data_IF_941295366568
#
_entry.id   IF_941295366568
#
_cell.length_a   1.000
_cell.length_b   1.000
_cell.length_c   1.000
_cell.angle_alpha   90.00
_cell.angle_beta   90.00
_cell.angle_gamma   90.00
#
_symmetry.space_group_name_H-M   'P 1'
#
loop_
_entity.id
_entity.type
_entity.pdbx_description
1 polymer ?
#
# COMPACT_ATOMS: atom_id res chain seq x y z
N UNK A 1 6.35 11.30 -9.40
CA UNK A 1 5.19 11.93 -10.31
C UNK A 1 4.47 10.94 -10.12
N UNK A 2 2.93 11.37 -9.90
CA UNK A 2 1.84 10.78 -9.94
C UNK A 2 1.53 10.22 -11.57
N UNK A 3 1.77 10.39 -12.54
CA UNK A 3 1.81 9.74 -14.08
C UNK A 3 2.95 9.09 -14.23
N UNK A 4 4.04 9.38 -13.68
CA UNK A 4 5.05 8.30 -13.75
C UNK A 4 4.72 6.74 -13.09
N UNK A 5 3.94 7.13 -11.70
CA UNK A 5 3.61 5.72 -10.93
C UNK A 5 2.56 5.24 -11.61
N UNK A 6 1.86 5.97 -12.38
CA UNK A 6 0.98 5.16 -13.11
C UNK A 6 0.72 4.79 -14.91
N UNK A 7 2.24 5.35 -15.32
CA UNK A 7 3.24 4.44 -16.11
C UNK A 7 3.76 3.06 -15.81
N UNK A 8 4.18 2.93 -14.09
CA UNK A 8 4.69 1.88 -13.84
C UNK A 8 3.79 0.58 -13.42
N UNK A 9 2.56 1.36 -13.28
CA UNK A 9 0.89 0.26 -13.16
C UNK A 9 0.63 -0.07 -14.91
N UNK A 10 1.04 0.56 -15.89
CA UNK A 10 0.67 0.34 -17.24
C UNK A 10 1.77 -0.76 -17.52
N UNK A 11 2.71 -0.43 -17.21
CA UNK A 11 3.79 -1.04 -18.13
C UNK A 11 4.50 -2.55 -16.92
N UNK A 12 3.88 -2.31 -15.72
CA UNK A 12 3.71 -3.52 -15.14
C UNK A 12 2.60 -4.68 -15.67
N UNK A 13 1.78 -3.93 -15.81
CA UNK A 13 0.58 -4.71 -16.55
C UNK A 13 0.62 -5.61 -17.80
N UNK A 14 1.52 -4.81 -18.66
CA UNK A 14 1.59 -5.80 -20.01
C UNK A 14 3.21 -6.32 -19.81
N UNK A 15 3.90 -6.27 -19.08
CA UNK A 15 5.06 -7.49 -18.58
C UNK A 15 3.44 -8.34 -17.63
N UNK A 16 2.75 -8.15 -16.97
CA UNK A 16 1.83 -9.32 -16.79
C UNK A 16 1.73 -9.91 -17.32
N UNK A 17 0.86 -9.47 -18.82
CA UNK A 17 0.34 -10.17 -20.09
C UNK A 17 1.30 -11.02 -20.82
N UNK A 18 2.83 -10.53 -20.89
CA UNK A 18 4.08 -11.39 -21.41
C UNK A 18 4.09 -12.58 -20.56
N UNK A 19 4.23 -12.45 -19.14
CA UNK A 19 5.18 -14.05 -18.75
C UNK A 19 4.28 -14.15 -17.84
N UNK A 20 3.18 -13.51 -16.67
CA UNK A 20 1.97 -14.53 -15.87
C UNK A 20 2.64 -14.26 -14.63
N UNK A 21 3.75 -13.59 -14.08
CA UNK A 21 4.43 -13.77 -12.96
C UNK A 21 3.88 -12.66 -11.99
N UNK A 22 3.96 -13.04 -10.55
CA UNK A 22 3.05 -12.62 -9.48
C UNK A 22 3.78 -11.02 -9.20
N UNK A 23 5.00 -10.79 -9.24
CA UNK A 23 5.81 -10.10 -8.82
C UNK A 23 5.27 -8.59 -9.51
N UNK A 24 4.87 -8.86 -10.44
CA UNK A 24 4.26 -7.85 -11.84
C UNK A 24 3.14 -7.32 -10.98
N UNK A 25 1.81 -8.11 -10.26
CA UNK A 25 1.05 -7.72 -9.45
C UNK A 25 1.69 -7.04 -7.95
N UNK A 26 2.55 -7.40 -7.68
CA UNK A 26 2.72 -6.77 -6.31
C UNK A 26 3.41 -5.11 -6.65
N UNK A 27 3.88 -5.41 -7.66
CA UNK A 27 4.16 -4.02 -8.06
C UNK A 27 3.10 -2.92 -8.60
N UNK A 28 2.28 -3.71 -8.89
CA UNK A 28 0.84 -2.91 -9.51
C UNK A 28 0.13 -2.41 -8.04
N UNK A 29 -0.30 -3.36 -7.05
CA UNK A 29 -0.91 -3.33 -6.41
C UNK A 29 0.04 -2.18 -5.09
N UNK A 30 1.51 -2.08 -4.94
CA UNK A 30 2.00 -1.38 -3.88
C UNK A 30 1.69 -0.17 -4.84
N UNK A 31 1.72 -0.14 -6.43
CA UNK A 31 1.72 1.59 -6.62
C UNK A 31 0.33 1.94 -6.40
N UNK A 32 -0.52 1.13 -7.11
CA UNK A 32 -1.91 1.58 -6.96
C UNK A 32 -2.00 2.49 -5.38
N UNK A 33 -2.13 1.41 -4.26
CA UNK A 33 -2.63 1.27 -3.08
C UNK A 33 -1.89 2.81 -2.15
N UNK A 34 -0.25 3.26 -2.76
CA UNK A 34 0.06 3.92 -1.88
C UNK A 34 0.42 5.26 -3.09
N UNK A 35 1.18 4.96 -4.11
CA UNK A 35 1.40 6.36 -4.70
C UNK A 35 0.34 7.25 -5.40
N UNK A 36 -0.87 6.34 -6.36
CA UNK A 36 -1.58 6.48 -7.43
C UNK A 36 -3.06 7.11 -6.10
N UNK A 37 -2.93 6.44 -4.56
CA UNK A 37 -4.40 6.46 -4.23
C UNK A 37 -3.56 7.92 -3.41
N UNK A 38 -2.28 8.09 -2.92
CA UNK A 38 -1.91 9.31 -2.51
C UNK A 38 -2.03 10.51 -3.19
N UNK A 39 -2.03 10.41 -4.65
CA UNK A 39 -2.11 11.83 -5.67
C UNK A 39 -3.55 11.79 -5.71
N UNK A 40 -4.87 11.04 -4.66
CA UNK A 40 -6.48 11.64 -4.96
C UNK A 40 -6.71 12.03 -3.93
N UNK A 41 -7.02 13.32 -3.58
CA UNK A 41 -7.45 13.80 -2.36
C UNK A 41 -8.82 13.06 -1.71
N UNK A 42 -9.06 12.74 -0.75
CA UNK A 42 -10.31 12.26 -0.08
C UNK A 42 -11.44 12.56 -0.74
N UNK A 43 -11.93 13.62 -1.26
CA UNK A 43 -13.35 14.27 -1.70
C UNK A 43 -13.44 14.33 -3.30
N UNK A 44 -12.20 13.28 -3.92
CA UNK A 44 -12.00 13.47 -5.30
C UNK A 44 -11.57 14.62 -6.05
N UNK A 45 -11.87 15.71 -5.54
CA UNK A 45 -11.50 17.14 -5.95
C UNK A 45 -10.20 17.52 -6.02
N UNK A 46 -8.98 17.01 -5.53
CA UNK A 46 -7.91 17.52 -5.50
C UNK A 46 -6.62 16.76 -4.92
N UNK A 47 -5.49 16.93 -6.43
CA UNK A 47 -4.52 16.42 -7.30
C UNK A 47 -3.29 16.46 -6.67
N UNK A 48 -2.27 15.92 -6.00
CA UNK A 48 -1.01 15.60 -6.30
C UNK A 48 -0.05 15.54 -7.83
N UNK A 49 0.22 16.63 -7.96
CA UNK A 49 1.48 16.00 -9.39
C UNK A 49 2.37 15.47 -8.67
N UNK A 50 3.29 15.85 -7.28
CA UNK A 50 4.48 15.40 -6.29
C UNK A 50 4.08 14.48 -5.44
N UNK A 51 4.58 13.55 -5.07
CA UNK A 51 4.45 12.31 -3.98
C UNK A 51 5.48 12.34 -3.44
N UNK A 52 5.65 13.27 -1.73
CA UNK A 52 6.42 13.03 -1.35
C UNK A 52 6.73 12.21 -0.25
N UNK A 53 7.95 11.51 -0.38
CA UNK A 53 8.15 10.64 1.39
C UNK A 53 8.13 11.32 2.44
N UNK A 54 8.85 12.90 2.26
CA UNK A 54 9.15 13.71 3.30
C UNK A 54 8.46 15.18 3.00
N UNK A 55 7.42 16.00 3.56
CA UNK A 55 7.11 17.09 3.40
C UNK A 55 7.17 17.62 4.88
N UNK A 56 8.28 18.97 4.68
CA UNK A 56 8.21 20.19 5.57
C UNK A 56 8.28 21.36 5.24
N UNK A 57 6.56 21.55 5.10
CA UNK A 57 6.47 22.96 4.44
C UNK A 57 6.57 24.53 4.55
N UNK A 58 7.25 24.65 6.41
CA UNK A 58 7.94 25.69 6.10
C UNK A 58 9.05 25.83 5.40
N UNK A 59 10.02 24.59 5.85
CA UNK A 59 11.21 24.65 4.76
C UNK A 59 11.21 24.95 3.32
N UNK A 60 10.14 23.70 2.76
CA UNK A 60 10.06 23.74 1.64
C UNK A 60 9.48 24.82 0.55
N UNK A 61 8.82 25.63 1.26
CA UNK A 61 8.27 26.74 0.58
C UNK A 61 9.37 27.65 0.42
N UNK A 62 10.54 28.19 0.93
CA UNK A 62 11.46 28.56 1.04
C UNK A 62 13.00 28.39 -0.10
N UNK A 63 12.40 26.63 -0.31
CA UNK A 63 13.33 26.34 -1.11
C UNK A 63 13.17 25.94 -1.99
N UNK A 64 13.68 26.76 -3.24
CA UNK A 64 13.63 26.57 -5.00
C UNK A 64 13.86 25.22 -5.02
N UNK A 65 14.64 24.58 -4.71
CA UNK A 65 14.85 22.80 -5.33
C UNK A 65 13.63 22.38 -4.62
N UNK A 66 13.15 22.69 -3.74
CA UNK A 66 11.75 21.62 -3.20
C UNK A 66 10.24 22.50 -3.05
N UNK A 67 10.40 23.80 -4.18
CA UNK A 67 9.33 24.57 -4.29
C UNK A 67 8.10 23.56 -5.59
N UNK A 68 8.55 22.51 -5.82
CA UNK A 68 7.55 22.05 -6.65
C UNK A 68 6.80 21.08 -5.77
N UNK A 69 7.11 20.68 -4.32
CA UNK A 69 6.70 19.72 -3.49
C UNK A 69 5.35 20.53 -2.92
N UNK A 70 4.33 20.11 -2.52
CA UNK A 70 3.31 20.93 -1.79
C UNK A 70 2.79 20.05 -0.35
N UNK A 71 2.25 20.43 0.12
CA UNK A 71 1.64 19.67 1.32
C UNK A 71 0.01 19.78 1.55
N UNK A 72 -0.09 20.07 0.36
CA UNK A 72 -1.49 19.87 0.22
C UNK A 72 -2.25 19.81 -1.14
N UNK A 73 -2.74 19.22 -1.88
CA UNK A 73 -3.61 18.64 -2.69
C UNK A 73 -3.86 19.97 -3.70
N UNK A 74 -3.57 20.74 -4.39
CA UNK A 74 -4.14 21.46 -5.74
C UNK A 74 -5.88 20.88 -5.83
N UNK A 75 -6.30 22.00 -6.19
CA UNK A 75 -7.16 21.50 -7.34
C UNK A 75 -7.31 21.07 -8.64
N UNK A 76 -6.33 21.89 -9.16
CA UNK A 76 -5.94 21.73 -10.70
C UNK A 76 -4.35 22.14 -11.31
N UNK A 77 -3.92 21.39 -11.97
CA UNK A 77 -2.84 21.75 -12.72
C UNK A 77 -2.31 22.65 -13.81
N UNK A 78 -1.70 23.37 -13.98
CA UNK A 78 -1.70 23.81 -15.64
C UNK A 78 -1.16 22.74 -16.36
N UNK A 79 -0.36 21.83 -15.82
CA UNK A 79 -0.06 20.63 -16.44
C UNK A 79 -0.63 19.52 -16.04
N UNK A 80 -2.53 19.43 -16.86
CA UNK A 80 -3.07 18.71 -15.96
C UNK A 80 -3.12 17.17 -16.68
N UNK A 81 -2.35 16.49 -16.63
CA UNK A 81 -2.03 15.39 -17.27
C UNK A 81 -2.92 14.27 -16.03
N UNK A 82 -2.34 14.33 -14.46
CA UNK A 82 -2.45 13.50 -13.41
C UNK A 82 -4.16 13.30 -13.30
N UNK A 83 -4.99 14.19 -13.01
CA UNK A 83 -6.75 13.80 -13.41
C UNK A 83 -7.09 13.05 -14.20
N UNK A 84 -7.34 13.41 -15.01
CA UNK A 84 -7.50 12.08 -16.04
C UNK A 84 -7.59 10.82 -15.98
N UNK A 85 -5.77 10.87 -16.04
CA UNK A 85 -5.00 9.65 -15.62
C UNK A 85 -5.54 8.84 -14.63
N UNK A 86 -5.83 9.68 -13.53
CA UNK A 86 -6.02 8.70 -12.31
C UNK A 86 -7.56 8.54 -12.78
N UNK A 87 -7.94 9.12 -12.88
CA UNK A 87 -10.00 8.89 -13.54
C UNK A 87 -9.90 7.59 -14.73
N UNK A 88 -9.34 7.75 -15.37
CA UNK A 88 -9.57 6.41 -16.41
C UNK A 88 -8.94 5.21 -16.20
N UNK A 89 -7.70 4.95 -15.08
CA UNK A 89 -7.30 4.23 -14.10
C UNK A 89 -8.27 3.47 -13.28
N UNK A 90 -8.69 4.38 -12.62
CA UNK A 90 -9.58 3.65 -11.51
C UNK A 90 -11.12 3.52 -12.19
N UNK A 91 -11.37 3.92 -12.93
CA UNK A 91 -12.11 3.45 -13.89
C UNK A 91 -12.44 2.02 -14.76
N UNK A 92 -11.01 1.99 -14.54
CA UNK A 92 -10.78 0.79 -15.41
C UNK A 92 -10.08 -0.49 -14.77
N UNK A 93 -10.49 -0.47 -13.11
CA UNK A 93 -9.62 -0.94 -12.31
C UNK A 93 -9.61 -2.03 -12.17
N UNK A 94 -10.52 -3.04 -12.83
CA UNK A 94 -11.36 -4.62 -13.13
C UNK A 94 -10.67 -5.28 -13.67
N UNK A 95 -9.69 -4.66 -14.87
CA UNK A 95 -8.71 -5.43 -15.68
C UNK A 95 -7.24 -5.85 -14.86
N UNK A 96 -6.94 -5.21 -13.57
CA UNK A 96 -6.01 -5.27 -12.62
C UNK A 96 -6.73 -5.88 -11.35
N UNK A 97 -7.65 -6.44 -11.42
CA UNK A 97 -8.35 -7.52 -10.15
C UNK A 97 -7.85 -8.78 -10.97
N UNK A 98 -8.72 -8.84 -12.20
CA UNK A 98 -8.79 -10.08 -12.92
C UNK A 98 -8.27 -10.69 -13.93
N UNK A 99 -7.79 -11.95 -14.28
CA UNK A 99 -7.31 -12.00 -16.01
C UNK A 99 -7.61 -13.15 -16.06
N UNK A 100 -7.54 -13.88 -17.50
CA UNK A 100 -7.82 -14.66 -18.03
C UNK A 100 -6.56 -14.92 -19.25
N UNK A 101 -6.15 -16.13 -19.46
CA UNK A 101 -5.76 -16.46 -20.98
C UNK A 101 -6.70 -18.27 -21.21
N UNK A 102 -6.10 -18.90 -22.03
CA UNK A 102 -6.44 -19.91 -22.61
C UNK A 102 -7.61 -21.25 -21.60
N UNK A 103 -6.78 -20.97 -20.37
CA UNK A 103 -6.92 -22.26 -19.85
C UNK A 103 -6.83 -21.78 -18.19
N UNK A 104 -6.31 -20.60 -18.05
CA UNK A 104 -6.70 -20.23 -16.60
C UNK A 104 -7.07 -18.81 -16.54
N UNK A 105 -7.90 -18.70 -15.26
CA UNK A 105 -8.39 -17.86 -14.72
C UNK A 105 -6.98 -16.82 -13.49
N UNK A 106 -6.70 -15.48 -14.00
CA UNK A 106 -6.06 -15.37 -12.85
C UNK A 106 -6.71 -14.09 -11.41
N UNK A 107 -6.48 -14.67 -10.48
CA UNK A 107 -6.62 -13.08 -9.21
C UNK A 107 -5.65 -12.91 -9.17
N UNK A 108 -5.68 -11.81 -9.66
CA UNK A 108 -4.46 -10.64 -9.72
C UNK A 108 -4.32 -9.35 -8.51
N UNK A 109 -5.46 -8.85 -8.19
CA UNK A 109 -5.62 -7.77 -6.52
C UNK A 109 -7.06 -8.63 -5.97
N UNK A 110 -6.93 -7.99 -4.84
CA UNK A 110 -7.90 -8.46 -4.10
C UNK A 110 -9.11 -7.46 -3.87
N UNK A 111 -10.14 -7.60 -4.20
CA UNK A 111 -11.30 -6.08 -3.70
C UNK A 111 -12.32 -7.00 -4.04
N UNK A 112 -13.51 -6.87 -3.41
CA UNK A 112 -15.04 -7.50 -3.65
C UNK A 112 -15.86 -7.28 -4.87
N UNK A 113 -15.59 -8.08 -5.60
CA UNK A 113 -16.37 -8.08 -6.87
C UNK A 113 -17.00 -9.34 -7.51
N UNK A 114 -17.39 -9.05 -8.42
CA UNK A 114 -18.25 -10.34 -9.46
C UNK A 114 -17.33 -10.35 -10.82
N UNK A 115 -17.28 -11.73 -11.49
CA UNK A 115 -16.37 -11.12 -13.07
C UNK A 115 -17.35 -12.69 -13.36
N UNK A 116 -17.43 -12.29 -14.99
CA UNK A 116 -17.64 -13.46 -15.93
C UNK A 116 -16.11 -13.46 -16.88
N UNK A 117 -15.89 -14.97 -17.01
CA UNK A 117 -14.79 -15.38 -17.81
C UNK A 117 -15.01 -16.64 -18.95
N UNK A 118 -14.76 -16.70 -19.85
CA UNK A 118 -14.28 -17.64 -21.14
C UNK A 118 -13.49 -19.04 -20.38
N UNK A 119 -13.59 -20.20 -19.72
CA UNK A 119 -12.89 -20.62 -19.34
C UNK A 119 -12.58 -21.89 -20.50
N UNK A 120 -11.95 -22.69 -20.41
CA UNK A 120 -11.48 -23.74 -21.84
C UNK A 120 -12.97 -24.86 -21.45
N UNK A 121 -13.84 -24.25 -21.63
CA UNK A 121 -14.93 -25.32 -21.98
C UNK A 121 -15.83 -25.14 -21.61
N UNK A 122 -16.15 -23.83 -21.39
CA UNK A 122 -17.24 -23.07 -20.85
C UNK A 122 -16.99 -21.63 -19.74
N UNK A 123 -18.43 -20.83 -19.80
CA UNK A 123 -18.16 -19.67 -18.92
C UNK A 123 -18.03 -20.20 -17.25
N UNK A 124 -17.61 -19.39 -16.57
CA UNK A 124 -16.99 -19.23 -15.26
C UNK A 124 -17.59 -17.50 -14.61
N UNK A 125 -17.91 -18.02 -13.41
CA UNK A 125 -18.42 -17.15 -12.37
C UNK A 125 -17.80 -16.95 -11.27
N UNK A 126 -17.41 -15.50 -11.02
CA UNK A 126 -16.40 -15.70 -9.93
C UNK A 126 -17.03 -14.48 -8.68
N UNK A 127 -17.19 -14.87 -7.71
CA UNK A 127 -17.31 -14.05 -6.53
C UNK A 127 -16.49 -13.77 -5.68
N UNK A 128 -15.71 -12.83 -5.59
CA UNK A 128 -14.72 -12.41 -4.08
C UNK A 128 -15.72 -11.76 -3.49
N UNK A 129 -15.42 -11.74 -1.89
CA UNK A 129 -16.04 -11.35 -0.60
C UNK A 129 -14.41 -11.07 -0.07
N UNK A 130 -14.31 -9.48 0.29
CA UNK A 130 -13.15 -9.27 1.14
C UNK A 130 -12.86 -7.90 2.00
N UNK A 131 -12.35 -7.96 2.70
CA UNK A 131 -12.74 -6.34 3.85
C UNK A 131 -10.87 -5.74 3.65
N UNK A 132 -10.22 -6.30 2.03
CA UNK A 132 -9.01 -6.16 1.61
C UNK A 132 -8.92 -4.20 1.47
N UNK A 133 -7.87 -3.94 1.65
CA UNK A 133 -6.84 -4.40 2.67
C UNK A 133 -6.45 -4.05 3.92
N UNK A 134 -7.68 -4.19 4.51
CA UNK A 134 -8.05 -3.76 6.00
C UNK A 134 -7.80 -5.51 6.72
N UNK A 135 -8.51 -6.62 5.98
CA UNK A 135 -8.27 -7.78 6.15
C UNK A 135 -7.35 -8.51 5.00
N UNK A 136 -6.89 -9.80 5.64
CA UNK A 136 -6.37 -10.75 5.01
C UNK A 136 -6.87 -11.65 4.38
N UNK A 137 -8.47 -11.57 4.99
CA UNK A 137 -9.01 -12.75 4.31
C UNK A 137 -9.77 -12.57 3.36
N UNK A 138 -10.09 -13.49 2.47
CA UNK A 138 -10.04 -13.45 0.89
C UNK A 138 -10.87 -14.51 0.63
N UNK A 139 -12.50 -14.52 0.66
CA UNK A 139 -13.37 -15.32 -0.17
C UNK A 139 -13.85 -15.62 -1.37
N UNK A 140 -13.58 -16.83 -2.50
CA UNK A 140 -13.95 -16.79 -3.53
C UNK A 140 -14.72 -17.91 -3.63
N UNK A 141 -16.46 -17.63 -4.32
CA UNK A 141 -16.90 -18.99 -4.74
C UNK A 141 -16.62 -18.82 -6.54
N UNK A 142 -16.54 -19.71 -6.54
CA UNK A 142 -16.23 -20.27 -8.04
C UNK A 142 -17.86 -21.27 -8.93
N UNK A 143 -18.05 -20.53 -9.50
CA UNK A 143 -18.91 -21.29 -10.53
C UNK A 143 -19.02 -21.18 -11.80
N UNK A 144 -20.06 -22.32 -13.02
CA UNK A 144 -19.90 -22.00 -14.18
C UNK A 144 -19.35 -23.78 -14.55
N UNK A 145 -19.59 -24.04 -16.16
CA UNK A 145 -18.95 -24.96 -16.50
C UNK A 145 -17.88 -25.15 -17.55
N UNK A 146 -17.24 -26.08 -17.57
CA UNK A 146 -15.63 -26.40 -17.84
C UNK A 146 -14.72 -26.53 -17.61
N UNK A 147 -13.39 -26.54 -17.67
CA UNK A 147 -12.34 -27.14 -16.90
C UNK A 147 -11.76 -26.01 -16.69
N UNK A 148 -10.82 -25.64 -15.95
CA UNK A 148 -9.86 -24.77 -15.44
C UNK A 148 -9.18 -24.25 -14.89
N UNK A 149 -7.85 -23.78 -14.92
CA UNK A 149 -7.04 -23.74 -13.44
C UNK A 149 -7.33 -22.17 -12.78
N UNK A 150 -7.19 -22.09 -11.59
CA UNK A 150 -7.55 -20.46 -10.70
C UNK A 150 -6.50 -20.35 -10.15
N UNK A 151 -5.54 -19.62 -10.90
CA UNK A 151 -4.86 -18.91 -10.45
C UNK A 151 -4.74 -17.56 -9.58
N UNK A 152 -4.25 -17.96 -8.01
CA UNK A 152 -4.38 -16.71 -6.87
C UNK A 152 -2.99 -16.11 -6.64
N UNK A 153 -2.93 -14.85 -6.70
CA UNK A 153 -1.58 -14.48 -6.36
C UNK A 153 -1.46 -14.41 -5.23
N UNK A 154 -0.49 -14.52 -4.65
CA UNK A 154 0.34 -14.55 -3.29
C UNK A 154 0.89 -13.73 -3.09
N UNK A 155 1.18 -12.79 -2.37
CA UNK A 155 1.53 -10.91 -2.59
C UNK A 155 2.82 -11.17 -1.96
N UNK A 156 4.44 -10.82 -2.42
CA UNK A 156 5.62 -10.97 -2.02
C UNK A 156 5.44 -10.14 -0.70
N UNK A 157 4.62 -9.65 -0.31
CA UNK A 157 4.86 -8.75 0.71
C UNK A 157 4.05 -9.84 2.27
N UNK A 158 3.51 -11.00 1.56
CA UNK A 158 2.58 -12.24 3.03
C UNK A 158 3.82 -13.13 2.60
N UNK A 159 4.43 -13.28 4.13
CA UNK A 159 4.84 -14.58 4.48
C UNK A 159 4.38 -16.10 5.26
N UNK A 160 3.25 -15.44 5.41
CA UNK A 160 2.71 -16.72 6.43
C UNK A 160 0.85 -16.75 5.59
N UNK A 161 0.30 -17.63 5.08
CA UNK A 161 -0.79 -17.72 4.33
C UNK A 161 -1.25 -18.90 4.62
N UNK A 162 -2.83 -19.03 4.31
CA UNK A 162 -3.37 -20.11 4.30
C UNK A 162 -4.53 -20.31 2.89
N UNK A 163 -4.87 -22.12 2.28
CA UNK A 163 -5.57 -21.79 1.61
C UNK A 163 -6.47 -22.97 2.16
N UNK A 164 -8.12 -22.99 1.86
CA UNK A 164 -8.77 -23.76 1.91
C UNK A 164 -9.80 -23.83 0.61
N UNK A 165 -10.02 -25.09 0.44
CA UNK A 165 -10.89 -25.35 -0.72
C UNK A 165 -12.02 -26.43 -0.30
N UNK A 166 -13.31 -25.70 -0.31
CA UNK A 166 -14.85 -26.22 0.07
C UNK A 166 -14.35 -26.35 1.35
N UNK A 167 -13.93 -25.95 2.95
CA UNK A 167 -13.64 -25.92 3.83
C UNK A 167 -12.59 -26.90 4.09
N UNK A 168 -11.87 -27.44 3.11
CA UNK A 168 -10.35 -28.26 3.50
C UNK A 168 -9.25 -27.49 3.07
N UNK A 169 -8.65 -27.46 4.52
CA UNK A 169 -7.29 -26.87 4.26
C UNK A 169 -6.45 -27.61 3.26
N UNK A 170 -5.90 -27.31 2.03
CA UNK A 170 -4.73 -27.68 1.32
C UNK A 170 -3.62 -28.18 1.86
N UNK A 171 -2.77 -29.29 1.86
CA UNK A 171 -1.37 -29.59 2.52
C UNK A 171 -0.41 -29.35 1.34
N UNK A 172 -0.77 -29.42 0.18
CA UNK A 172 0.09 -29.25 -0.94
C UNK A 172 -0.60 -28.24 -1.76
N UNK A 173 0.07 -27.60 -2.46
CA UNK A 173 -0.36 -26.39 -3.30
C UNK A 173 1.04 -25.74 -4.12
N UNK A 174 0.35 -26.08 -5.61
CA UNK A 174 1.42 -26.21 -6.58
C UNK A 174 1.93 -24.39 -6.59
N UNK A 175 2.48 -23.95 -6.18
CA UNK A 175 2.93 -22.93 -6.27
C UNK A 175 4.11 -22.43 -7.01
N UNK A 176 3.64 -21.28 -8.20
CA UNK A 176 4.95 -21.31 -9.09
C UNK A 176 4.68 -19.49 -9.76
N UNK A 177 5.66 -19.11 -9.59
CA UNK A 177 5.76 -17.68 -9.99
C UNK A 177 5.16 -16.69 -9.34
N UNK A 178 4.69 -16.74 -8.18
CA UNK A 178 4.09 -15.85 -7.04
C UNK A 178 2.18 -16.36 -7.05
N UNK A 179 1.73 -17.26 -7.86
CA UNK A 179 0.42 -18.25 -7.47
C UNK A 179 0.32 -19.24 -6.80
N UNK A 180 -0.66 -19.79 -6.11
CA UNK A 180 -1.49 -20.40 -5.92
C UNK A 180 -2.32 -21.56 -6.81
N UNK A 181 -1.82 -22.54 -7.78
CA UNK A 181 -3.07 -22.87 -8.74
C UNK A 181 -4.20 -24.27 -8.51
N UNK A 182 -5.04 -23.87 -8.33
CA UNK A 182 -6.01 -24.66 -8.66
C UNK A 182 -6.66 -25.24 -9.53
N UNK A 183 -7.03 -26.31 -9.70
CA UNK A 183 -7.63 -27.77 -10.53
C UNK A 183 -9.30 -27.37 -10.35
N UNK A 184 -9.83 -26.38 -11.62
CA UNK A 184 -11.26 -26.05 -11.19
C UNK A 184 -11.74 -26.95 -12.55
N UNK A 185 -12.88 -28.09 -12.30
CA UNK A 185 -13.30 -29.27 -12.38
C UNK A 185 -15.07 -28.95 -13.26
N UNK A 186 -15.61 -28.07 -13.32
CA UNK A 186 -16.79 -27.72 -13.33
C UNK A 186 -17.45 -28.15 -12.03
N UNK A 187 -17.64 -28.74 -11.35
CA UNK A 187 -18.20 -28.01 -9.70
C UNK A 187 -17.98 -27.06 -9.31
N UNK A 188 -18.82 -26.51 -8.71
CA UNK A 188 -18.51 -25.85 -8.09
C UNK A 188 -17.70 -25.15 -6.77
N UNK A 189 -16.89 -24.17 -6.82
CA UNK A 189 -15.84 -23.87 -5.52
C UNK A 189 -15.63 -23.10 -4.61
N UNK A 190 -15.47 -23.43 -3.92
CA UNK A 190 -15.32 -22.18 -1.92
C UNK A 190 -13.72 -22.29 -2.24
N UNK A 191 -13.47 -21.19 -2.77
CA UNK A 191 -12.06 -20.71 -1.90
C UNK A 191 -11.69 -19.60 -0.54
N UNK A 192 -11.29 -20.14 0.16
CA UNK A 192 -10.82 -19.48 1.61
C UNK A 192 -9.32 -18.84 1.48
N UNK A 193 -9.03 -17.71 1.31
CA UNK A 193 -7.22 -17.13 1.50
C UNK A 193 -7.03 -16.32 2.74
N UNK A 194 -6.45 -17.05 3.58
CA UNK A 194 -5.89 -16.21 4.78
C UNK A 194 -4.56 -16.10 4.47
N UNK A 195 -4.07 -14.20 4.50
CA UNK A 195 -3.06 -13.71 4.57
C UNK A 195 -3.00 -12.97 5.55
N UNK A 196 -1.84 -13.71 6.35
CA UNK A 196 -1.40 -12.69 7.46
C UNK A 196 -0.98 -11.34 7.38
N UNK A 197 -1.68 -10.51 8.06
CA UNK A 197 -1.36 -9.22 7.92
C UNK A 197 -0.77 -8.31 9.30
N UNK A 198 -0.02 -8.37 9.56
CA UNK A 198 0.92 -8.13 10.88
C UNK A 198 1.67 -6.81 10.47
N UNK A 199 1.48 -5.87 11.10
CA UNK A 199 2.50 -4.35 10.25
C UNK A 199 4.07 -5.01 10.58
N UNK A 200 5.08 -4.21 10.01
CA UNK A 200 6.26 -4.74 9.43
C UNK A 200 6.69 -3.58 9.29
N UNK A 201 8.40 -3.66 10.35
CA UNK A 201 9.21 -2.57 10.43
C UNK A 201 10.21 -2.78 8.88
N UNK A 202 10.04 -1.75 8.08
CA UNK A 202 11.22 -2.11 6.93
C UNK A 202 12.41 -1.17 6.78
N UNK A 203 13.32 -2.02 6.64
CA UNK A 203 14.44 -1.17 6.27
C UNK A 203 15.24 -1.28 5.29
N UNK A 204 15.48 -0.24 4.55
CA UNK A 204 16.11 0.21 3.22
C UNK A 204 17.64 -0.71 2.98
N UNK A 205 17.70 -1.08 1.58
CA UNK A 205 19.24 -1.43 1.47
C UNK A 205 20.29 -0.14 2.02
N UNK A 206 21.25 -0.77 2.48
CA UNK A 206 22.13 0.71 2.89
C UNK A 206 22.50 1.63 1.68
N UNK A 207 22.50 0.73 0.73
CA UNK A 207 23.31 1.44 -0.66
C UNK A 207 22.42 2.84 -0.93
N UNK A 208 21.15 3.01 -0.69
CA UNK A 208 20.20 4.01 0.27
C UNK A 208 20.15 4.94 0.81
N UNK A 209 21.23 5.50 0.49
CA UNK A 209 22.02 6.51 1.84
C UNK A 209 21.08 8.06 2.25
N UNK A 210 20.35 8.27 1.63
CA UNK A 210 18.93 9.06 2.03
C UNK A 210 17.84 8.71 2.97
N UNK A 211 18.38 7.08 3.46
CA UNK A 211 16.94 6.37 4.31
C UNK A 211 17.92 5.36 5.31
N UNK A 212 19.49 6.03 5.56
CA UNK A 212 20.18 5.23 6.76
C UNK A 212 19.97 6.06 7.72
N UNK A 213 20.00 4.62 8.84
CA UNK A 213 19.39 4.82 10.05
C UNK A 213 18.28 5.51 10.09
N UNK A 214 17.27 5.25 8.83
CA UNK A 214 15.50 5.30 9.05
C UNK A 214 15.30 3.76 8.55
N UNK A 215 13.55 3.74 9.20
CA UNK A 215 13.09 2.94 9.09
C UNK A 215 11.09 2.95 8.62
N UNK A 216 10.75 2.73 7.53
CA UNK A 216 9.34 2.63 7.47
C UNK A 216 8.45 1.74 7.69
N UNK A 217 7.31 2.07 7.70
CA UNK A 217 5.72 0.83 8.79
C UNK A 217 5.32 0.68 7.15
N UNK A 218 4.91 -1.02 7.35
CA UNK A 218 3.68 -1.52 5.88
C UNK A 218 2.65 -2.09 6.89
N UNK A 219 1.77 -2.34 6.19
CA UNK A 219 0.85 -3.12 7.04
C UNK A 219 -0.15 -4.06 5.61
N UNK A 220 0.03 -5.43 5.11
CA UNK A 220 -0.30 -5.48 3.97
C UNK A 220 0.61 -4.88 2.91
N UNK A 221 -0.54 -4.81 2.04
CA UNK A 221 0.01 -3.97 0.85
C UNK A 221 0.32 -2.02 0.92
N UNK A 222 -0.26 -1.86 2.37
CA UNK A 222 -0.30 -0.01 2.81
C UNK A 222 1.09 0.05 3.27
N UNK A 223 1.55 0.98 2.36
CA UNK A 223 2.61 1.91 3.34
C UNK A 223 2.72 2.93 4.72
N UNK A 224 2.82 3.01 5.47
CA UNK A 224 2.82 4.55 6.47
C UNK A 224 3.46 5.38 6.37
N UNK A 225 2.98 6.52 7.26
CA UNK A 225 3.41 7.46 7.21
C UNK A 225 2.75 8.79 8.97
N UNK A 226 3.75 9.22 9.65
CA UNK A 226 3.08 9.85 10.57
C UNK A 226 3.00 11.08 9.55
N UNK A 227 2.26 12.00 10.27
CA UNK A 227 1.72 13.59 9.98
C UNK A 227 1.73 14.55 11.36
N UNK A 228 2.10 15.46 10.71
CA UNK A 228 2.49 16.56 12.14
C UNK A 228 1.19 16.55 13.29
N UNK A 229 -0.05 16.40 12.54
CA UNK A 229 -1.18 16.67 12.89
C UNK A 229 -1.48 15.51 14.60
N UNK A 230 -0.76 14.58 14.04
CA UNK A 230 -1.14 13.26 15.18
C UNK A 230 0.06 13.29 16.20
N UNK A 231 1.23 14.15 15.71
CA UNK A 231 2.67 13.07 16.72
C UNK A 231 3.21 14.63 16.53
N UNK A 232 2.88 15.96 16.85
CA UNK A 232 3.03 17.23 16.87
C UNK A 232 4.42 17.56 15.58
N UNK A 233 4.72 19.21 15.79
CA UNK A 233 5.95 19.54 14.99
C UNK A 233 7.26 18.51 15.21
N UNK A 234 7.66 18.85 14.02
CA UNK A 234 9.73 18.81 14.06
C UNK A 234 9.22 17.17 14.29
N UNK A 235 8.82 16.40 13.43
CA UNK A 235 8.76 15.04 13.13
C UNK A 235 10.08 14.16 12.86
N UNK A 236 11.24 15.11 12.68
CA UNK A 236 12.55 14.63 12.96
C UNK A 236 13.52 14.04 14.60
N UNK A 237 12.39 14.51 15.34
CA UNK A 237 12.82 14.17 16.70
C UNK A 237 12.29 13.11 16.93
N UNK A 238 11.49 12.27 16.07
CA UNK A 238 10.85 11.37 16.01
C UNK A 238 11.62 9.69 15.79
N UNK A 239 11.63 8.95 16.54
CA UNK A 239 12.81 8.06 16.36
C UNK A 239 11.51 6.30 16.54
N UNK A 240 11.55 5.56 16.12
CA UNK A 240 11.06 4.10 16.22
C UNK A 240 11.76 3.53 16.83
N UNK A 241 11.72 3.02 17.96
CA UNK A 241 12.84 2.05 18.84
C UNK A 241 12.82 0.68 17.62
N UNK A 242 13.99 0.31 18.05
CA UNK A 242 15.00 -1.12 17.09
C UNK A 242 13.95 -2.25 17.33
N UNK A 243 13.28 -2.58 18.49
CA UNK A 243 12.41 -3.61 18.36
C UNK A 243 11.06 -2.62 18.93
N UNK A 244 9.92 -1.95 17.52
CA UNK A 244 9.23 -1.76 18.59
C UNK A 244 7.51 -2.49 18.71
N UNK A 245 6.81 -2.17 20.03
CA UNK A 245 5.26 -2.83 20.38
C UNK A 245 4.76 -2.01 18.59
N UNK A 246 3.82 -2.69 17.91
CA UNK A 246 3.02 -2.11 17.19
C UNK A 246 1.26 -2.43 17.46
N UNK A 247 0.67 -1.10 17.79
CA UNK A 247 -0.87 -1.72 18.15
C UNK A 247 -1.61 -1.40 16.65
N UNK A 248 -2.23 -2.44 15.98
CA UNK A 248 -3.36 -1.93 15.09
C UNK A 248 -4.84 -1.02 16.11
N UNK A 249 -5.48 -0.16 15.65
CA UNK A 249 -6.34 0.51 16.41
C UNK A 249 -7.88 0.39 15.40
N UNK A 250 -8.52 0.16 16.06
CA UNK A 250 -9.75 0.08 15.31
C UNK A 250 -10.51 1.29 14.88
N UNK A 251 -10.17 2.34 15.10
CA UNK A 251 -10.36 3.70 15.12
C UNK A 251 -10.04 3.86 13.41
N UNK A 252 -11.24 4.06 12.70
CA UNK A 252 -11.20 4.63 10.82
C UNK A 252 -10.78 6.02 10.77
N UNK A 253 -9.61 6.07 10.74
CA UNK A 253 -9.25 7.76 10.12
C UNK A 253 -9.97 7.82 9.16
N UNK A 254 -10.25 9.36 8.58
CA UNK A 254 -11.16 9.64 7.31
C UNK A 254 -11.92 8.08 7.22
N UNK A 255 -13.09 7.48 8.35
CA UNK A 255 -13.73 7.04 7.78
C UNK A 255 -13.75 5.94 7.15
N UNK A 256 -11.94 4.99 6.55
CA UNK A 256 -11.49 4.29 5.88
C UNK A 256 -10.30 3.60 6.60
N UNK A 257 -9.14 4.38 6.78
CA UNK A 257 -7.83 4.11 7.01
C UNK A 257 -7.82 3.46 8.76
N UNK A 258 -7.22 2.24 8.87
CA UNK A 258 -6.41 1.79 9.97
C UNK A 258 -5.35 2.69 10.18
N UNK A 259 -5.47 2.84 11.64
CA UNK A 259 -4.41 3.79 12.75
C UNK A 259 -3.13 2.58 13.13
N UNK A 260 -2.17 2.53 13.41
CA UNK A 260 -1.28 2.08 14.19
C UNK A 260 -0.35 3.11 14.97
N UNK A 261 -0.43 2.58 16.22
CA UNK A 261 0.67 3.05 17.33
C UNK A 261 1.83 2.38 17.16
N UNK A 262 2.81 3.04 16.77
CA UNK A 262 4.52 2.43 17.03
C UNK A 262 4.94 2.95 18.35
N UNK A 263 5.47 2.00 19.03
CA UNK A 263 6.39 2.53 19.75
C UNK A 263 8.02 3.12 19.38
N UNK A 264 7.81 4.32 20.14
CA UNK A 264 9.18 5.38 19.48
C UNK A 264 9.37 5.82 21.03
N UNK A 265 10.53 6.61 20.51
CA UNK A 265 11.34 8.03 21.46
C UNK A 265 11.23 9.34 20.94
N UNK A 266 11.09 10.18 21.56
CA UNK A 266 11.01 11.83 20.71
C UNK A 266 12.59 12.21 21.26
N UNK A 267 13.67 12.00 20.47
CA UNK A 267 15.03 13.06 21.01
C UNK A 267 14.70 14.80 20.75
N UNK A 268 14.73 15.54 21.77
CA UNK A 268 14.69 16.95 21.33
C UNK A 268 15.91 17.62 21.86
N UNK A 269 16.59 18.53 21.59
CA UNK A 269 16.99 19.72 22.37
C UNK A 269 16.22 20.23 23.23
N UNK A 270 17.65 21.20 23.96
CA UNK A 270 16.73 22.40 24.86
C UNK A 270 15.73 23.19 23.69
N UNK A 271 14.54 23.81 24.35
CA UNK A 271 13.83 24.70 23.99
C UNK A 271 14.50 26.42 24.19
N UNK A 272 15.65 26.19 25.66
CA UNK A 272 15.87 27.20 26.04
C UNK A 272 17.12 27.77 25.29
N UNK A 273 18.07 26.70 25.22
CA UNK A 273 18.94 26.93 24.43
C UNK A 273 19.05 26.93 22.73
N UNK A 274 19.01 28.28 22.24
CA UNK A 274 19.02 28.18 20.90
C UNK A 274 20.00 28.48 20.22
N UNK A 275 21.47 27.79 20.72
CA UNK A 275 22.62 27.69 19.82
C UNK A 275 22.73 26.95 18.62
N UNK A 276 23.11 27.06 17.63
CA UNK A 276 23.01 26.06 16.61
C UNK A 276 24.14 24.76 16.67
N UNK A 277 25.29 24.80 17.99
CA UNK A 277 26.13 23.86 17.80
C UNK A 277 26.05 24.09 19.50
N UNK A 278 25.86 22.64 20.18
CA UNK A 278 26.11 22.53 21.58
C UNK A 278 27.11 21.26 21.81
N UNK A 279 27.40 21.27 23.16
CA UNK A 279 27.65 19.66 23.27
C UNK A 279 27.00 19.59 24.57
N UNK A 280 26.22 18.46 24.37
CA UNK A 280 25.43 18.38 25.43
C UNK A 280 24.75 16.66 25.13
N UNK A 281 23.31 16.45 26.41
CA UNK A 281 22.73 15.25 26.16
C UNK A 281 21.64 15.60 25.56
N UNK A 282 21.13 14.81 24.72
CA UNK A 282 19.42 15.41 23.77
C UNK A 282 18.55 15.05 25.03
N UNK A 283 17.28 15.62 25.24
CA UNK A 283 16.47 14.91 26.00
C UNK A 283 15.44 14.13 25.19
N UNK A 284 15.33 12.43 25.89
CA UNK A 284 14.42 11.66 25.19
C UNK A 284 13.37 11.14 26.10
N UNK A 285 12.32 11.29 25.69
CA UNK A 285 10.96 10.86 25.79
C UNK A 285 10.24 9.51 25.22
N UNK A 286 9.60 8.60 25.85
CA UNK A 286 8.65 7.51 25.45
C UNK A 286 7.90 7.98 25.27
N UNK A 287 7.67 7.65 23.57
CA UNK A 287 6.16 7.79 23.06
C UNK A 287 5.64 6.70 22.23
N UNK A 288 4.60 7.16 21.70
CA UNK A 288 3.79 6.83 20.29
C UNK A 288 3.84 7.51 19.24
N UNK A 289 4.80 6.78 18.19
CA UNK A 289 3.73 7.58 17.05
C UNK A 289 2.73 6.74 16.36
N UNK A 290 1.56 7.91 15.87
CA UNK A 290 0.69 7.44 15.37
C UNK A 290 0.82 7.98 13.73
N UNK A 291 0.88 6.43 13.24
CA UNK A 291 0.98 6.47 11.61
C UNK A 291 -0.10 6.16 11.02
N UNK A 292 -0.59 6.84 9.56
CA UNK A 292 -1.54 6.54 9.19
C UNK A 292 -0.94 6.00 7.64
N UNK A 293 -2.03 5.24 6.86
CA UNK A 293 -1.83 5.04 5.76
C UNK A 293 -1.42 6.15 5.04
N UNK A 294 -0.65 5.71 4.16
CA UNK A 294 0.49 6.92 3.14
C UNK A 294 -1.07 7.73 2.45
N UNK A 295 -1.42 6.68 1.57
CA UNK A 295 -2.44 7.74 0.78
C UNK A 295 -3.32 8.25 1.31
N UNK A 296 -3.44 8.73 2.67
CA UNK A 296 -4.77 9.71 3.18
C UNK A 296 -3.66 10.68 4.10
N UNK A 297 -2.79 10.57 3.51
CA UNK A 297 -1.80 12.23 4.23
C UNK A 297 -2.51 13.73 3.63
N UNK A 298 -2.08 14.40 4.04
CA UNK A 298 -3.16 15.87 3.71
C UNK A 298 -3.96 16.24 3.10
N UNK A 299 -4.82 15.16 4.09
CA UNK A 299 -6.38 15.04 3.84
C UNK A 299 -6.95 16.31 5.18
N UNK A 300 -5.94 16.41 6.13
CA UNK A 300 -6.50 17.20 7.62
C UNK A 300 -5.90 18.49 8.01
N UNK A 301 -5.43 18.64 6.78
CA UNK A 301 -4.50 20.65 7.10
C UNK A 301 -3.05 20.81 6.29
N UNK A 302 -2.31 21.33 6.63
CA UNK A 302 -1.21 21.26 6.12
C UNK A 302 -0.42 21.19 7.52
N UNK A 303 0.65 20.24 7.19
CA UNK A 303 1.57 20.14 8.25
C UNK A 303 3.13 19.18 7.79
N UNK A 304 3.95 18.67 8.67
CA UNK A 304 4.57 18.21 8.35
C UNK A 304 4.44 16.29 7.92
N UNK A 305 4.88 15.58 7.27
CA UNK A 305 4.99 14.56 7.07
C UNK A 305 6.27 13.28 6.71
N UNK A 306 5.97 12.27 7.33
CA UNK A 306 7.87 11.54 7.30
C UNK A 306 6.87 10.16 6.52
N UNK A 307 7.44 9.59 5.77
CA UNK A 307 7.24 8.08 5.71
C UNK A 307 8.58 7.10 6.44
N UNK A 308 9.85 7.83 5.85
CA UNK A 308 11.01 6.87 6.72
C UNK A 308 11.49 7.77 7.89
N UNK A 309 11.03 7.41 8.93
CA UNK A 309 11.32 7.77 10.45
C UNK A 309 12.51 7.52 10.83
N UNK A 310 13.77 7.92 11.60
CA UNK A 310 15.07 7.91 11.90
C UNK A 310 14.29 6.17 13.01
N UNK A 311 15.15 5.65 13.35
CA UNK A 311 15.50 4.31 13.95
C UNK A 311 16.24 4.59 15.33
N UNK A 312 16.29 3.85 16.44
CA UNK A 312 17.21 4.06 17.24
C UNK A 312 18.21 2.76 17.52
#
# INVERSE_FOLDING_TARGET
ETCAALGLVFFSQELYQAEGKGCYGDVIENTLYNTVLAALGKDGKHFFYTNPMEMKPYFYKANPQRFHLKARRPKWHSCACCPPNIARTLGGLGKYILGENEDTVFIQMFAQCTGDFKGKGGNLHIQMETNYPWSGDVELEISGVGKSRIAIRIPGWCKDWKLCVNGRQLEEICYEDGYAYLPYNGSGMRVGLHMEMMPVVLQSNPRIIYNLGKAAVMRGPILYCIEEKDNGKYLEELRIRRNPGIKIKEKKILGTGVLLQVEGVRKAGSEEDLRPYYTGQESSRETFLTAIPYFLWGNRGEGEMLVWILRE
#
